data_IF_720622257017
#
_entry.id   IF_720622257017
#
_cell.length_a   1.000
_cell.length_b   1.000
_cell.length_c   1.000
_cell.angle_alpha   90.00
_cell.angle_beta   90.00
_cell.angle_gamma   90.00
#
_symmetry.space_group_name_H-M   'P 1'
#
loop_
_entity.id
_entity.type
_entity.pdbx_description
1 polymer ?
#
# COMPACT_ATOMS: atom_id res chain seq x y z
N UNK A 1 2.57 -9.63 15.91
CA UNK A 1 1.77 -10.68 15.05
C UNK A 1 2.29 -10.77 13.12
N UNK A 2 2.55 -11.43 12.75
CA UNK A 2 2.93 -11.65 11.45
C UNK A 2 1.93 -11.38 10.37
N UNK A 3 2.59 -10.91 9.06
CA UNK A 3 1.62 -10.57 8.26
C UNK A 3 1.17 -11.65 7.58
N UNK A 4 -0.42 -11.63 7.09
CA UNK A 4 -0.64 -13.22 6.67
C UNK A 4 -0.76 -12.55 4.86
N UNK A 5 0.48 -13.17 4.77
CA UNK A 5 0.77 -13.10 3.36
C UNK A 5 -0.72 -13.37 2.26
N UNK A 6 -1.83 -14.66 2.32
CA UNK A 6 -2.64 -14.78 1.82
C UNK A 6 -3.15 -14.20 1.79
N UNK A 7 -3.83 -13.54 3.11
CA UNK A 7 -4.93 -12.59 3.54
C UNK A 7 -4.72 -10.95 2.69
N UNK A 8 -3.59 -10.41 2.68
CA UNK A 8 -3.14 -9.32 2.04
C UNK A 8 -2.82 -9.56 0.36
N UNK A 9 -2.61 -10.75 0.00
CA UNK A 9 -2.52 -10.97 -1.46
C UNK A 9 -4.13 -10.90 -1.90
N UNK A 10 -4.77 -11.47 -1.06
CA UNK A 10 -6.44 -11.66 -1.74
C UNK A 10 -6.84 -9.95 -1.45
N UNK A 11 -6.60 -9.30 -0.68
CA UNK A 11 -6.84 -7.98 -0.23
C UNK A 11 -6.63 -7.39 -1.35
N UNK A 12 -5.10 -7.60 -1.66
CA UNK A 12 -4.58 -6.87 -3.31
C UNK A 12 -5.56 -6.55 -4.39
N UNK A 13 -5.72 -8.03 -4.34
CA UNK A 13 -6.20 -8.62 -6.10
C UNK A 13 -8.02 -8.15 -5.95
N UNK A 14 -8.77 -8.00 -4.90
CA UNK A 14 -9.66 -7.41 -4.28
C UNK A 14 -10.12 -5.96 -4.93
N UNK A 15 -9.47 -5.43 -4.17
CA UNK A 15 -8.95 -3.89 -4.65
C UNK A 15 -9.08 -2.88 -3.05
N UNK A 16 -9.47 -3.85 -1.67
CA UNK A 16 -9.67 -3.75 -0.67
C UNK A 16 -8.46 -3.52 0.07
N UNK A 17 -8.48 -2.14 -0.22
CA UNK A 17 -6.92 -1.53 0.27
C UNK A 17 -7.01 -0.80 2.09
N UNK A 18 -8.28 -1.01 2.20
CA UNK A 18 -8.74 -0.04 3.19
C UNK A 18 -8.49 -1.22 4.49
N UNK A 19 -8.70 -2.56 4.15
CA UNK A 19 -8.89 -3.71 4.43
C UNK A 19 -7.10 -4.10 4.92
N UNK A 20 -6.87 -4.27 3.76
CA UNK A 20 -4.99 -4.11 3.80
C UNK A 20 -4.72 -3.18 4.73
N UNK A 21 -4.56 -1.92 4.46
CA UNK A 21 -3.78 -1.29 5.46
C UNK A 21 -4.23 -1.88 6.70
N UNK A 22 -5.85 -1.84 6.99
CA UNK A 22 -6.11 -1.80 8.53
C UNK A 22 -5.66 -3.34 9.21
N UNK A 23 -5.91 -4.10 8.68
CA UNK A 23 -5.61 -5.29 9.20
C UNK A 23 -4.41 -6.33 8.89
N UNK A 24 -3.71 -5.82 7.89
CA UNK A 24 -2.74 -6.57 7.79
C UNK A 24 -1.46 -5.59 8.09
N UNK A 25 -1.56 -4.18 7.79
CA UNK A 25 -0.23 -3.63 7.88
C UNK A 25 -0.41 -3.01 8.90
N UNK A 26 -1.49 -2.89 10.34
CA UNK A 26 -1.41 -2.33 11.35
C UNK A 26 -1.70 -0.89 10.93
N UNK A 27 -2.15 -0.15 10.42
CA UNK A 27 -2.71 1.36 10.75
C UNK A 27 -4.31 1.28 11.24
N UNK A 28 -4.25 2.80 11.38
CA UNK A 28 -5.51 2.86 12.28
C UNK A 28 -6.47 3.48 11.07
N UNK A 29 -7.71 3.26 11.06
CA UNK A 29 -8.83 3.79 10.91
C UNK A 29 -8.72 5.43 10.66
N UNK A 30 -8.99 5.86 9.46
CA UNK A 30 -9.16 7.21 9.75
C UNK A 30 -10.51 8.38 10.33
N UNK A 31 -10.08 9.26 10.85
CA UNK A 31 -11.27 9.73 11.28
C UNK A 31 -12.64 9.90 10.79
N UNK A 32 -12.50 9.85 9.14
CA UNK A 32 -13.73 9.29 8.67
C UNK A 32 -13.12 9.13 7.31
N UNK A 33 -14.15 7.92 6.87
CA UNK A 33 -14.41 7.21 5.38
C UNK A 33 -14.93 7.44 4.34
N UNK A 34 -15.54 8.75 4.49
CA UNK A 34 -16.54 9.66 3.48
C UNK A 34 -15.95 9.41 2.46
N UNK A 35 -15.97 9.22 1.26
CA UNK A 35 -15.58 9.89 0.27
C UNK A 35 -15.97 11.34 0.20
N UNK A 36 -15.34 12.10 -0.27
CA UNK A 36 -15.42 13.54 -0.53
C UNK A 36 -14.74 14.19 -1.78
N UNK A 37 -15.58 15.08 -2.69
CA UNK A 37 -15.36 15.89 -3.45
C UNK A 37 -13.71 16.23 -3.75
N UNK A 38 -12.93 16.11 -4.76
CA UNK A 38 -11.55 16.56 -4.90
C UNK A 38 -11.52 18.05 -6.41
N UNK A 39 -12.31 18.96 -6.53
CA UNK A 39 -11.88 19.55 -7.46
C UNK A 39 -10.49 20.07 -7.99
N UNK A 40 -10.03 19.90 -9.14
CA UNK A 40 -8.72 19.75 -9.66
C UNK A 40 -8.95 20.00 -11.33
N UNK A 41 -8.59 21.59 -11.47
CA UNK A 41 -9.05 22.11 -12.60
C UNK A 41 -10.46 22.30 -13.01
N UNK A 42 -11.00 21.39 -14.03
CA UNK A 42 -12.91 21.72 -14.47
C UNK A 42 -13.10 20.27 -14.07
N UNK A 43 -12.25 19.36 -13.29
CA UNK A 43 -12.25 17.99 -13.15
C UNK A 43 -12.72 17.40 -11.29
N UNK A 44 -14.08 17.25 -11.08
CA UNK A 44 -13.97 16.68 -9.91
C UNK A 44 -13.98 15.01 -9.34
N UNK A 45 -12.74 14.90 -8.62
CA UNK A 45 -12.03 13.58 -8.46
C UNK A 45 -13.03 13.13 -7.23
N UNK A 46 -13.49 11.75 -7.05
CA UNK A 46 -13.47 11.49 -5.55
C UNK A 46 -12.32 10.79 -5.04
N UNK A 47 -12.43 11.76 -3.64
CA UNK A 47 -10.93 10.86 -3.13
C UNK A 47 -11.62 10.47 -1.31
N UNK A 48 -10.90 9.65 -0.82
CA UNK A 48 -11.56 9.07 0.11
C UNK A 48 -10.11 8.65 1.05
N UNK A 49 -9.93 9.03 2.56
CA UNK A 49 -9.03 8.32 3.40
C UNK A 49 -9.16 7.18 3.74
N UNK A 50 -8.85 5.96 3.37
CA UNK A 50 -8.79 4.41 3.96
C UNK A 50 -7.94 4.04 4.67
N UNK A 51 -6.64 4.97 5.20
CA UNK A 51 -6.29 4.30 6.57
C UNK A 51 -5.07 5.64 6.73
N UNK A 52 -4.64 5.76 8.23
CA UNK A 52 -4.07 6.70 8.48
C UNK A 52 -3.22 6.16 9.80
N UNK A 53 -1.76 6.88 9.50
CA UNK A 53 -1.05 5.81 10.96
C UNK A 53 0.02 7.48 11.07
N UNK A 54 0.27 7.96 12.25
CA UNK A 54 1.28 8.96 12.83
C UNK A 54 0.92 10.17 12.01
N UNK A 55 -0.06 10.82 11.04
CA UNK A 55 -0.15 11.95 10.58
C UNK A 55 -0.09 11.54 8.60
N UNK A 56 0.83 10.70 8.70
CA UNK A 56 0.42 9.80 7.44
C UNK A 56 -0.74 9.23 7.18
N UNK A 57 -1.04 9.91 5.95
CA UNK A 57 -2.55 9.43 5.11
C UNK A 57 -2.62 8.89 4.27
N UNK A 58 -3.52 7.34 3.90
CA UNK A 58 -3.81 7.03 2.83
C UNK A 58 -4.89 7.04 1.88
N UNK A 59 -4.48 7.45 0.73
CA UNK A 59 -6.29 8.28 0.16
C UNK A 59 -6.47 7.20 -1.23
N UNK A 60 -7.12 6.46 -1.44
CA UNK A 60 -7.84 6.26 -2.47
C UNK A 60 -8.89 7.29 -2.99
N UNK A 61 -8.24 7.17 -4.75
CA UNK A 61 -9.02 8.30 -5.63
C UNK A 61 -9.69 7.69 -6.88
N UNK A 62 -10.70 8.16 -7.39
CA UNK A 62 -10.82 7.80 -8.54
C UNK A 62 -11.55 9.00 -8.80
N UNK A 63 -11.39 8.67 -10.53
CA UNK A 63 -11.29 10.08 -11.86
C UNK A 63 -12.98 9.86 -11.79
N UNK A 64 -13.40 11.21 -12.79
CA UNK A 64 -14.80 11.10 -13.04
C UNK A 64 -14.93 9.93 -14.18
N UNK A 65 -13.95 10.21 -15.28
CA UNK A 65 -13.79 9.64 -16.10
C UNK A 65 -13.47 7.88 -16.06
N UNK A 66 -13.39 7.35 -15.05
CA UNK A 66 -13.37 6.71 -14.80
C UNK A 66 -11.88 5.40 -14.86
N UNK A 67 -10.88 6.37 -15.30
CA UNK A 67 -9.82 5.92 -15.79
C UNK A 67 -8.93 6.56 -14.50
N UNK A 68 -7.48 6.03 -14.60
CA UNK A 68 -6.52 6.37 -14.03
C UNK A 68 -5.52 7.65 -14.69
N UNK A 69 -5.52 9.24 -13.78
CA UNK A 69 -5.01 9.97 -13.99
C UNK A 69 -4.19 10.09 -14.47
N UNK A 70 -3.75 10.93 -15.69
CA UNK A 70 -1.95 10.95 -16.36
C UNK A 70 -1.32 11.30 -15.75
N UNK A 71 0.25 11.64 -15.81
CA UNK A 71 0.89 12.17 -14.98
C UNK A 71 1.34 13.39 -14.60
N UNK A 72 0.78 14.70 -14.89
CA UNK A 72 0.20 15.61 -15.01
C UNK A 72 -0.89 15.83 -14.17
N UNK A 73 -2.01 15.42 -14.07
CA UNK A 73 -3.17 15.27 -13.38
C UNK A 73 -2.93 14.65 -12.10
N UNK A 74 -2.25 13.54 -11.79
CA UNK A 74 -1.79 13.23 -10.71
C UNK A 74 -0.86 13.80 -9.77
N UNK A 75 0.01 14.62 -10.59
CA UNK A 75 0.75 15.40 -9.63
C UNK A 75 -0.08 16.73 -9.11
N UNK A 76 -0.47 17.20 -9.89
CA UNK A 76 -1.67 17.88 -9.60
C UNK A 76 -2.28 17.72 -8.56
N UNK A 77 -3.59 16.46 -8.50
CA UNK A 77 -3.88 15.69 -7.28
C UNK A 77 -3.13 16.21 -6.09
N UNK A 78 -2.01 15.32 -6.14
CA UNK A 78 -1.09 15.59 -5.27
C UNK A 78 -0.50 17.09 -4.79
N UNK A 79 -0.26 17.71 -5.08
CA UNK A 79 -0.44 19.20 -4.36
C UNK A 79 -1.30 19.78 -3.82
N UNK A 80 -2.46 19.28 -4.15
CA UNK A 80 -3.67 19.74 -3.57
C UNK A 80 -3.87 18.57 -2.15
N UNK A 81 -3.25 17.76 -2.24
CA UNK A 81 -3.75 16.56 -0.51
C UNK A 81 -2.53 17.05 -0.03
N UNK A 82 -1.51 17.42 -0.15
CA UNK A 82 -0.24 18.10 0.36
C UNK A 82 -1.11 18.95 1.38
N UNK A 83 -1.81 19.75 1.00
CA UNK A 83 -2.11 21.01 1.55
C UNK A 83 -2.68 20.76 3.24
N UNK A 84 -3.79 19.33 3.08
CA UNK A 84 -4.45 18.75 3.68
C UNK A 84 -3.66 17.86 4.36
N UNK A 85 -3.00 16.90 3.93
CA UNK A 85 -2.13 16.06 4.82
C UNK A 85 -0.81 16.00 4.30
N UNK A 86 0.39 16.73 4.89
CA UNK A 86 1.62 17.16 4.95
C UNK A 86 2.52 15.42 4.31
N UNK A 87 2.16 13.92 4.59
CA UNK A 87 2.82 12.91 4.01
C UNK A 87 1.74 12.10 4.00
N UNK A 88 1.72 11.91 2.47
CA UNK A 88 0.50 10.61 1.99
C UNK A 88 0.94 10.12 1.12
N UNK A 89 -0.12 8.74 1.04
CA UNK A 89 -0.20 7.79 -0.23
C UNK A 89 -0.90 8.39 -1.13
N UNK A 90 -1.17 7.68 -2.40
CA UNK A 90 -2.46 7.91 -3.04
C UNK A 90 -2.31 7.26 -3.88
N UNK A 91 -3.66 5.74 -3.85
CA UNK A 91 -4.39 5.20 -4.78
C UNK A 91 -4.94 5.80 -5.38
N UNK A 92 -4.93 5.44 -7.01
CA UNK A 92 -5.63 5.48 -7.70
C UNK A 92 -6.35 4.16 -8.21
N UNK A 93 -7.65 4.59 -8.04
CA UNK A 93 -8.17 2.93 -8.90
C UNK A 93 -9.62 3.52 -9.59
N UNK A 94 -9.17 2.32 -10.85
CA UNK A 94 -10.69 2.90 -11.98
C UNK A 94 -11.63 2.16 -11.57
N UNK A 95 -12.78 2.93 -12.41
CA UNK A 95 -14.51 2.74 -12.18
C UNK A 95 -14.40 0.55 -11.86
N UNK A 96 -13.80 0.10 -12.40
CA UNK A 96 -13.99 -1.36 -12.63
C UNK A 96 -13.25 -1.60 -11.78
N UNK A 97 -12.49 -1.63 -10.89
CA UNK A 97 -11.57 -1.76 -9.96
C UNK A 97 -10.11 -3.31 -10.69
N UNK A 98 -9.82 -2.64 -11.97
CA UNK A 98 -9.10 -3.74 -12.83
C UNK A 98 -7.61 -2.95 -12.45
N UNK A 99 -7.54 -1.70 -12.47
CA UNK A 99 -6.20 -1.08 -12.05
C UNK A 99 -6.07 -0.25 -11.54
N UNK A 100 -4.85 -0.50 -10.13
CA UNK A 100 -4.53 0.52 -9.32
C UNK A 100 -3.21 1.21 -9.50
N UNK A 101 -2.94 2.54 -9.16
CA UNK A 101 -1.89 3.29 -9.18
C UNK A 101 -1.29 3.82 -8.09
N UNK A 102 -0.30 3.22 -7.13
CA UNK A 102 0.19 3.22 -5.92
C UNK A 102 1.41 4.58 -6.32
N UNK A 103 0.65 6.25 -5.88
CA UNK A 103 1.65 7.23 -6.40
C UNK A 103 1.77 7.47 -4.96
N UNK A 104 3.19 8.07 -4.56
CA UNK A 104 4.15 8.04 -3.74
C UNK A 104 5.19 9.49 -4.81
N UNK A 105 5.45 10.82 -3.46
CA UNK A 105 6.54 11.67 -4.00
C UNK A 105 7.40 11.64 -2.95
N UNK A 106 8.09 11.66 -3.24
CA UNK A 106 9.59 11.86 -2.67
C UNK A 106 10.07 13.29 -2.44
N UNK A 107 10.32 13.80 -1.20
CA UNK A 107 10.94 15.68 -1.89
C UNK A 107 12.74 15.67 -1.07
N UNK A 108 12.90 15.99 -1.66
CA UNK A 108 14.45 16.44 -1.80
C UNK A 108 14.10 18.08 -1.64
N UNK A 109 14.38 18.51 -0.25
CA UNK A 109 14.15 19.79 -0.92
C UNK A 109 12.83 20.97 -1.39
N UNK A 110 13.40 21.36 -2.59
CA UNK A 110 12.28 21.75 -4.05
C UNK A 110 11.61 21.16 -4.47
N UNK A 111 13.21 20.25 -4.62
CA UNK A 111 12.80 18.80 -5.84
C UNK A 111 11.70 17.85 -5.71
N UNK A 112 10.75 17.19 -6.43
CA UNK A 112 9.79 16.20 -6.43
C UNK A 112 9.82 15.34 -7.04
N UNK A 113 10.29 14.14 -6.61
CA UNK A 113 10.32 12.76 -7.27
C UNK A 113 9.08 11.75 -6.93
N UNK A 114 7.96 11.84 -7.91
CA UNK A 114 7.37 10.85 -8.24
C UNK A 114 7.80 9.21 -8.39
N UNK A 115 6.99 8.57 -7.62
CA UNK A 115 7.02 7.36 -7.95
C UNK A 115 6.08 6.62 -7.84
N UNK A 116 5.44 5.50 -8.97
CA UNK A 116 4.27 5.62 -9.37
C UNK A 116 4.57 3.95 -9.35
N UNK A 117 3.42 3.13 -8.90
CA UNK A 117 3.81 1.32 -9.07
C UNK A 117 2.17 1.08 -9.67
N UNK A 118 1.94 0.45 -10.67
CA UNK A 118 0.38 -0.03 -11.31
C UNK A 118 0.49 -1.98 -11.07
N UNK A 119 -0.57 -1.99 -11.00
CA UNK A 119 -0.94 -3.18 -10.62
C UNK A 119 -2.49 -3.29 -11.11
N UNK A 120 -2.30 -4.47 -11.86
CA UNK A 120 -3.51 -5.14 -13.15
C UNK A 120 -3.56 -6.30 -12.44
N UNK A 121 -5.67 -6.58 -11.89
CA UNK A 121 -6.04 -7.42 -11.32
C UNK A 121 -5.29 -9.23 -11.75
N UNK A 122 -5.06 -9.18 -12.93
CA UNK A 122 -4.73 -10.45 -13.90
C UNK A 122 -3.00 -11.09 -13.67
N UNK A 123 -2.22 -9.42 -12.94
CA UNK A 123 -1.12 -9.09 -12.74
C UNK A 123 -0.42 -10.31 -11.36
N UNK A 124 0.86 -10.92 -11.43
CA UNK A 124 1.29 -11.40 -9.87
C UNK A 124 1.52 -10.06 -9.24
N UNK A 125 0.71 -10.11 -7.88
CA UNK A 125 0.59 -8.67 -7.02
C UNK A 125 2.36 -9.16 -6.49
N UNK A 126 2.62 -10.35 -6.42
CA UNK A 126 4.05 -10.70 -5.82
C UNK A 126 4.55 -9.49 -5.53
N UNK A 127 5.36 -8.21 -6.32
CA UNK A 127 6.26 -7.22 -6.39
C UNK A 127 5.10 -6.21 -5.51
N UNK A 128 4.15 -5.75 -5.93
CA UNK A 128 3.58 -4.82 -4.94
C UNK A 128 3.32 -5.27 -3.26
N UNK A 129 3.00 -6.48 -3.09
CA UNK A 129 2.74 -7.48 -1.78
C UNK A 129 4.55 -7.11 -1.08
N UNK A 130 5.17 -7.52 -1.23
CA UNK A 130 6.46 -7.22 -1.00
C UNK A 130 6.72 -6.01 -0.80
N UNK A 131 6.37 -5.12 -1.40
CA UNK A 131 6.49 -3.23 -1.08
C UNK A 131 5.32 -3.45 -0.14
N UNK A 132 4.38 -3.52 0.00
CA UNK A 132 3.50 -2.80 0.72
C UNK A 132 3.51 -3.98 2.29
N UNK A 133 4.27 -5.21 2.10
CA UNK A 133 4.82 -6.18 3.67
C UNK A 133 5.97 -4.87 4.35
N UNK A 134 6.52 -4.01 3.45
CA UNK A 134 7.65 -3.20 4.36
C UNK A 134 6.79 -1.97 4.84
N UNK A 135 5.40 -1.62 4.69
CA UNK A 135 5.09 -0.58 5.61
C UNK A 135 4.49 -1.06 6.45
N UNK A 136 4.36 -2.46 7.21
CA UNK A 136 4.04 -3.14 8.04
C UNK A 136 4.27 -2.35 9.62
N UNK A 137 3.55 -2.05 10.53
CA UNK A 137 3.79 -1.77 11.84
C UNK A 137 3.55 -2.71 12.80
N UNK A 138 3.80 -3.23 13.27
CA UNK A 138 3.80 -3.66 15.31
C UNK A 138 3.89 -2.91 16.01
N UNK A 139 3.01 -3.34 17.22
CA UNK A 139 2.16 -2.78 18.03
C UNK A 139 3.10 -2.00 19.17
N UNK A 140 4.21 -3.66 18.82
CA UNK A 140 5.65 -2.72 20.21
C UNK A 140 6.38 -1.48 19.44
N UNK A 141 6.27 -1.07 18.25
CA UNK A 141 6.92 -0.26 17.35
C UNK A 141 6.21 1.00 17.49
N UNK A 142 5.33 0.86 18.03
CA UNK A 142 4.05 2.25 17.86
C UNK A 142 4.36 3.46 19.01
N UNK A 143 5.10 2.68 20.09
CA UNK A 143 5.58 3.53 21.19
C UNK A 143 6.65 4.41 20.94
N UNK A 144 7.81 3.88 19.94
CA UNK A 144 8.72 4.46 20.09
C UNK A 144 8.66 5.51 18.27
N UNK A 145 7.91 4.98 17.19
CA UNK A 145 7.69 5.57 16.01
C UNK A 145 7.33 7.19 15.83
N UNK A 146 7.80 7.72 15.06
CA UNK A 146 7.87 8.78 14.65
C UNK A 146 6.98 9.31 13.60
N UNK A 147 6.62 10.05 12.98
CA UNK A 147 6.40 10.35 11.61
C UNK A 147 6.93 10.34 10.28
N UNK A 148 8.40 10.83 10.96
CA UNK A 148 9.84 10.55 9.73
C UNK A 148 9.97 8.96 9.48
N UNK A 149 9.99 8.16 10.53
CA UNK A 149 10.16 6.44 10.62
C UNK A 149 9.21 6.06 9.39
N UNK A 150 7.92 6.51 9.21
CA UNK A 150 7.04 5.93 8.90
C UNK A 150 7.18 6.73 7.16
N UNK A 151 7.49 7.91 7.16
CA UNK A 151 8.07 8.30 5.87
C UNK A 151 9.25 7.44 5.14
N UNK A 152 10.17 7.13 6.18
CA UNK A 152 11.63 6.74 5.57
C UNK A 152 10.57 5.12 5.07
N UNK A 153 9.92 3.91 5.75
CA UNK A 153 8.96 3.12 5.31
C UNK A 153 8.46 3.30 4.17
N UNK A 154 7.94 4.39 3.47
CA UNK A 154 6.87 4.37 2.57
C UNK A 154 7.91 4.86 1.60
N UNK A 155 9.18 5.65 1.89
CA UNK A 155 10.29 5.24 0.93
C UNK A 155 10.77 4.03 0.41
N UNK A 156 11.27 4.06 1.41
CA UNK A 156 11.98 2.62 1.21
C UNK A 156 11.33 1.52 0.92
N UNK A 157 9.51 1.07 0.96
CA UNK A 157 8.67 0.28 0.65
C UNK A 157 8.47 0.80 -0.63
N UNK A 158 8.46 1.75 -1.46
CA UNK A 158 8.01 1.86 -2.81
C UNK A 158 9.08 2.73 -3.47
N UNK A 159 10.42 3.33 -3.57
CA UNK A 159 11.14 4.08 -3.76
C UNK A 159 12.30 2.78 -3.75
N UNK A 160 11.88 1.45 -4.40
CA UNK A 160 12.83 0.07 -4.43
C UNK A 160 13.04 0.71 -6.21
N UNK A 161 13.97 1.21 -6.18
CA UNK A 161 14.80 1.30 -7.46
C UNK A 161 15.96 0.16 -7.31
N UNK A 162 16.20 -0.85 -7.99
CA UNK A 162 17.08 -1.82 -8.04
C UNK A 162 17.29 -2.91 -7.08
N UNK A 163 16.68 -3.00 -5.47
CA UNK A 163 17.38 -3.50 -4.56
C UNK A 163 16.57 -4.96 -4.50
N UNK A 164 15.73 -5.24 -5.55
CA UNK A 164 14.45 -6.03 -5.30
C UNK A 164 14.66 -7.18 -5.64
N UNK A 165 15.90 -7.57 -6.24
CA UNK A 165 16.44 -8.90 -6.27
C UNK A 165 16.92 -9.84 -5.40
N UNK A 166 17.87 -9.39 -4.51
CA UNK A 166 18.76 -9.40 -3.49
C UNK A 166 17.38 -10.25 -2.04
N UNK A 167 16.72 -9.18 -1.34
CA UNK A 167 16.09 -9.42 -0.43
C UNK A 167 14.74 -10.06 -0.81
N UNK A 168 14.16 -10.13 -2.28
CA UNK A 168 13.36 -11.09 -2.47
C UNK A 168 13.55 -12.87 -2.50
N UNK A 169 14.88 -13.04 -2.76
CA UNK A 169 15.76 -14.06 -2.94
C UNK A 169 15.93 -14.42 -0.96
N UNK A 170 16.61 -13.49 -0.95
CA UNK A 170 16.57 -14.00 1.25
C UNK A 170 15.19 -14.30 1.49
N UNK A 171 14.33 -13.40 1.31
CA UNK A 171 12.93 -12.92 2.14
C UNK A 171 12.23 -14.74 1.63
N UNK A 172 12.17 -15.08 0.06
CA UNK A 172 11.84 -16.35 -0.11
C UNK A 172 12.25 -17.62 0.66
N UNK A 173 13.92 -17.68 0.95
CA UNK A 173 14.68 -18.51 1.36
C UNK A 173 14.01 -18.63 2.79
N UNK A 174 14.11 -17.18 3.83
CA UNK A 174 13.81 -17.47 5.22
C UNK A 174 12.06 -17.92 5.36
N UNK A 175 11.44 -17.32 4.37
CA UNK A 175 9.76 -17.80 4.38
C UNK A 175 9.71 -19.47 3.81
N UNK A 176 10.76 -19.93 3.47
CA UNK A 176 10.74 -22.25 3.01
C UNK A 176 11.21 -22.35 4.49
N UNK A 177 12.67 -21.56 4.93
CA UNK A 177 12.65 -22.24 6.58
C UNK A 177 11.91 -22.17 7.39
N UNK A 178 10.92 -21.28 7.57
CA UNK A 178 9.89 -20.82 8.27
C UNK A 178 8.93 -21.97 7.96
N UNK A 179 8.72 -21.91 7.07
CA UNK A 179 7.34 -23.18 6.70
C UNK A 179 8.08 -24.62 7.30
N UNK A 180 9.65 -25.14 6.95
CA UNK A 180 10.10 -25.87 7.32
C UNK A 180 10.42 -26.47 9.15
N UNK A 181 10.36 -25.04 9.85
CA UNK A 181 10.42 -25.01 11.16
C UNK A 181 9.33 -25.00 11.61
N UNK A 182 7.96 -25.38 11.43
CA UNK A 182 6.90 -25.71 11.60
C UNK A 182 7.00 -27.99 11.38
N UNK A 183 7.93 -27.48 12.98
CA UNK A 183 7.60 -29.26 13.37
C UNK A 183 6.77 -29.19 14.37
N UNK A 184 5.44 -29.86 14.44
CA UNK A 184 4.77 -30.37 15.16
C UNK A 184 3.20 -30.85 14.51
N UNK A 185 2.96 -30.89 13.81
CA UNK A 185 1.30 -32.02 13.78
C UNK A 185 1.86 -32.76 12.91
N UNK A 186 1.85 -34.19 13.72
CA UNK A 186 2.18 -35.47 13.27
C UNK A 186 0.71 -36.54 12.57
N UNK A 187 0.29 -35.52 11.86
CA UNK A 187 -1.38 -35.99 10.93
C UNK A 187 -1.02 -35.66 9.83
N UNK A 188 -0.98 -36.84 8.71
CA UNK A 188 -0.69 -36.48 7.06
C UNK A 188 -2.32 -35.88 6.87
N UNK A 189 -3.46 -36.58 7.49
CA UNK A 189 -4.41 -36.53 6.98
C UNK A 189 -5.45 -35.25 6.91
N UNK A 190 -4.72 -34.22 7.21
CA UNK A 190 -5.33 -32.72 7.72
C UNK A 190 -5.11 -31.84 6.68
N UNK A 191 -4.06 -32.14 5.54
CA UNK A 191 -3.39 -31.66 4.20
C UNK A 191 -4.37 -31.72 3.13
N UNK A 192 -5.77 -32.35 3.40
CA UNK A 192 -6.14 -31.87 2.08
C UNK A 192 -7.18 -31.03 1.85
N UNK A 193 -7.22 -30.54 2.99
CA UNK A 193 -8.36 -29.50 3.04
C UNK A 193 -7.70 -27.74 2.68
N UNK A 194 -6.33 -27.85 2.04
CA UNK A 194 -5.74 -27.11 1.81
C UNK A 194 -5.14 -26.59 0.33
N UNK A 195 -5.60 -28.04 -0.65
CA UNK A 195 -5.29 -27.46 -2.12
C UNK A 195 -6.74 -26.81 -2.75
#
# INVERSE_FOLDING_TARGET
>A
MSLNIQQARQLIQDFDFSKLFIRELGWSNPASQKAAPLLVGDETYSRQQIAQLLGVVVFEISSPSGQIPNSNQRLTIYRELVQISGENLLIFVDKNRTQSLWYWVKRDGPKLYPRDHVYVKQEPCDLLLSKVSTLKISLAELETLSVIDIAQRLQSGLDVERVTKKFFVEFQQQHVEFLTAIRGIDKESDRRWYT
#
